data_IF_793561416901
#
_entry.id   IF_793561416901
#
_cell.length_a   1.000
_cell.length_b   1.000
_cell.length_c   1.000
_cell.angle_alpha   90.00
_cell.angle_beta   90.00
_cell.angle_gamma   90.00
#
_symmetry.space_group_name_H-M   'P 1'
#
loop_
_entity.id
_entity.type
_entity.pdbx_description
1 polymer ?
#
# COMPACT_ATOMS: atom_id res chain seq x y z
N UNK A 1 18.48 -13.31 1.11
CA UNK A 1 18.73 -12.13 -0.19
C UNK A 1 18.25 -12.97 -1.15
N UNK A 2 17.50 -13.11 -2.09
CA UNK A 2 17.30 -13.91 -3.67
C UNK A 2 18.28 -12.89 -4.86
N UNK A 3 18.53 -13.74 -5.04
CA UNK A 3 19.47 -13.98 -6.26
C UNK A 3 19.32 -13.07 -7.73
N UNK A 4 18.91 -11.73 -7.79
CA UNK A 4 18.19 -11.50 -8.54
C UNK A 4 19.52 -10.15 -9.24
N UNK A 5 19.88 -10.32 -10.81
CA UNK A 5 20.36 -10.11 -11.39
C UNK A 5 19.63 -9.16 -12.65
N UNK A 6 20.03 -7.94 -13.28
CA UNK A 6 19.69 -7.64 -14.57
C UNK A 6 20.81 -7.33 -15.19
N UNK A 7 20.65 -7.14 -16.91
CA UNK A 7 21.66 -7.02 -17.44
C UNK A 7 20.91 -5.45 -18.17
N UNK A 8 22.12 -5.09 -18.73
CA UNK A 8 21.85 -3.44 -19.82
C UNK A 8 23.33 -3.32 -19.75
N UNK A 9 23.34 -3.12 -21.43
CA UNK A 9 24.27 -2.77 -22.55
C UNK A 9 25.35 -3.65 -22.21
N UNK A 10 25.20 -5.58 -22.74
CA UNK A 10 25.08 -6.35 -22.49
C UNK A 10 26.47 -6.48 -21.65
N UNK A 11 26.10 -5.76 -20.52
CA UNK A 11 26.61 -6.05 -19.15
C UNK A 11 25.37 -6.40 -17.62
N UNK A 12 25.76 -7.56 -17.28
CA UNK A 12 25.07 -7.98 -15.80
C UNK A 12 25.65 -7.49 -14.79
N UNK A 13 24.41 -7.20 -13.96
CA UNK A 13 24.26 -6.39 -12.81
C UNK A 13 23.87 -7.40 -11.73
N UNK A 14 24.66 -7.98 -10.61
CA UNK A 14 24.23 -8.79 -9.40
C UNK A 14 24.42 -8.18 -8.46
N UNK A 15 24.12 -8.70 -7.30
CA UNK A 15 24.11 -8.16 -5.75
C UNK A 15 25.34 -7.41 -5.70
N UNK A 16 25.22 -6.17 -4.99
CA UNK A 16 26.29 -5.22 -4.71
C UNK A 16 27.09 -4.74 -5.92
N UNK A 17 26.80 -4.95 -7.29
CA UNK A 17 27.25 -4.10 -8.18
C UNK A 17 25.74 -2.73 -8.43
N UNK A 18 27.04 -2.00 -9.21
CA UNK A 18 26.00 -0.69 -8.71
C UNK A 18 26.03 -0.15 -10.53
N UNK A 19 24.90 -0.14 -11.35
CA UNK A 19 24.51 0.50 -12.34
C UNK A 19 24.24 2.18 -12.46
N UNK A 20 25.07 3.16 -13.17
CA UNK A 20 25.12 4.40 -13.01
C UNK A 20 24.30 4.87 -14.28
N UNK A 21 23.71 5.96 -14.30
CA UNK A 21 23.10 6.26 -14.91
C UNK A 21 22.73 7.77 -15.20
N UNK A 22 23.34 8.65 -15.91
CA UNK A 22 23.09 10.11 -16.60
C UNK A 22 21.65 10.08 -16.57
N UNK A 23 21.20 10.91 -16.25
CA UNK A 23 19.51 11.10 -16.71
C UNK A 23 19.35 12.45 -16.63
N UNK A 24 19.02 13.45 -17.85
CA UNK A 24 18.66 14.17 -18.33
C UNK A 24 17.31 14.99 -18.02
N UNK A 25 16.69 16.58 -17.63
CA UNK A 25 15.80 16.38 -16.92
C UNK A 25 14.98 16.03 -18.37
N UNK A 26 13.26 15.58 -17.98
CA UNK A 26 12.28 14.87 -18.55
C UNK A 26 12.81 13.40 -19.45
N UNK A 27 14.13 12.88 -19.06
CA UNK A 27 13.79 11.31 -19.08
C UNK A 27 13.51 10.57 -18.48
N UNK A 28 13.78 9.22 -19.07
CA UNK A 28 12.95 8.11 -18.05
C UNK A 28 13.93 7.33 -18.73
N UNK A 29 14.47 6.03 -17.46
CA UNK A 29 14.83 5.09 -17.75
C UNK A 29 14.35 3.55 -17.32
N UNK A 30 13.63 3.01 -17.73
CA UNK A 30 13.28 1.48 -17.70
C UNK A 30 14.33 0.65 -17.51
N UNK A 31 14.25 -0.65 -17.18
CA UNK A 31 14.73 -1.77 -16.87
C UNK A 31 13.28 -2.66 -16.73
N UNK A 32 13.52 -3.79 -17.79
CA UNK A 32 12.81 -5.20 -17.47
C UNK A 32 13.54 -6.38 -17.05
N UNK A 33 13.57 -7.31 -16.28
CA UNK A 33 13.55 -8.40 -16.24
C UNK A 33 12.82 -9.38 -15.67
N UNK A 34 13.12 -10.52 -15.38
CA UNK A 34 12.52 -11.60 -14.77
C UNK A 34 13.14 -11.99 -13.54
N UNK A 35 14.12 -11.47 -13.18
CA UNK A 35 14.87 -12.02 -11.83
C UNK A 35 13.88 -11.20 -10.64
N UNK A 36 13.40 -11.35 -9.71
CA UNK A 36 13.20 -10.44 -8.33
C UNK A 36 14.44 -9.37 -7.90
N UNK A 37 14.13 -8.52 -7.85
CA UNK A 37 15.21 -7.29 -8.07
C UNK A 37 14.49 -6.43 -6.86
N UNK A 38 13.28 -7.01 -5.83
CA UNK A 38 13.25 -6.37 -4.54
C UNK A 38 14.71 -6.17 -3.77
N UNK A 39 14.59 -5.13 -3.30
CA UNK A 39 16.16 -4.65 -2.42
C UNK A 39 17.20 -3.63 -3.27
N UNK A 40 16.61 -3.54 -4.36
CA UNK A 40 17.28 -2.66 -5.16
C UNK A 40 17.18 -1.67 -4.40
N UNK A 41 18.05 -0.44 -4.60
CA UNK A 41 18.40 0.66 -3.84
C UNK A 41 19.10 1.76 -5.20
N UNK A 42 17.80 2.83 -4.65
CA UNK A 42 18.10 4.14 -6.18
C UNK A 42 18.37 4.86 -5.45
N UNK A 43 19.51 5.55 -5.49
CA UNK A 43 20.25 6.88 -5.24
C UNK A 43 20.50 7.91 -6.30
N UNK A 44 19.66 9.28 -6.26
CA UNK A 44 19.44 9.91 -7.24
C UNK A 44 20.24 11.33 -6.35
N UNK A 45 20.99 12.06 -7.29
CA UNK A 45 21.19 13.42 -7.06
C UNK A 45 20.01 14.40 -7.14
N UNK A 46 19.35 14.19 -7.48
CA UNK A 46 18.08 15.20 -7.77
C UNK A 46 17.05 14.58 -7.93
N UNK A 47 15.64 15.20 -7.71
CA UNK A 47 14.27 14.41 -7.30
C UNK A 47 13.98 14.04 -8.91
N UNK A 48 13.82 11.99 -8.47
CA UNK A 48 13.18 11.86 -9.52
C UNK A 48 11.66 10.91 -8.80
N UNK A 49 10.61 10.49 -9.77
CA UNK A 49 9.96 9.13 -9.97
C UNK A 49 10.26 7.72 -10.05
N UNK A 50 10.55 6.93 -9.03
CA UNK A 50 10.62 5.60 -8.94
C UNK A 50 9.41 4.71 -9.02
N UNK A 51 9.05 4.22 -10.46
CA UNK A 51 7.80 3.39 -10.61
C UNK A 51 8.61 1.89 -10.39
N UNK A 52 7.89 1.34 -10.08
CA UNK A 52 7.75 -0.09 -9.71
C UNK A 52 7.12 -1.26 -9.78
N UNK A 53 7.05 -2.52 -10.44
CA UNK A 53 6.44 -3.28 -11.16
C UNK A 53 7.04 -4.53 -11.96
N UNK A 54 5.64 -5.35 -12.32
CA UNK A 54 6.28 -6.75 -12.71
C UNK A 54 4.39 -6.67 -14.36
N UNK A 55 4.90 -7.20 -15.07
CA UNK A 55 3.70 -7.68 -16.29
C UNK A 55 2.39 -8.20 -15.71
N UNK A 56 2.74 -9.33 -15.09
CA UNK A 56 1.34 -10.35 -14.59
C UNK A 56 1.94 -11.11 -13.06
N UNK A 57 0.92 -10.72 -12.54
CA UNK A 57 0.50 -11.53 -11.72
C UNK A 57 -0.49 -12.25 -11.00
N UNK A 58 -0.08 -13.28 -10.40
CA UNK A 58 -1.35 -14.66 -10.25
C UNK A 58 -1.23 -14.41 -8.97
N UNK A 59 -2.21 -14.08 -7.98
CA UNK A 59 -1.66 -14.72 -6.33
C UNK A 59 -2.57 -16.48 -6.23
N UNK A 60 -3.76 -16.18 -6.45
CA UNK A 60 -4.44 -17.48 -5.89
C UNK A 60 -5.01 -17.78 -7.38
N UNK A 61 -5.62 -17.27 -8.07
CA UNK A 61 -6.21 -18.02 -9.37
C UNK A 61 -5.48 -18.21 -10.72
N UNK A 62 -4.63 -19.46 -10.88
CA UNK A 62 -4.04 -19.36 -12.09
C UNK A 62 -4.79 -19.11 -13.54
N UNK A 63 -6.35 -19.46 -13.33
CA UNK A 63 -6.84 -19.11 -14.50
C UNK A 63 -7.99 -17.99 -14.90
N UNK A 64 -7.06 -16.42 -14.12
CA UNK A 64 -7.39 -15.92 -14.43
C UNK A 64 -7.03 -14.78 -15.66
N UNK A 65 -6.75 -13.53 -16.07
CA UNK A 65 -6.41 -12.91 -16.78
C UNK A 65 -5.16 -12.08 -15.94
N UNK A 66 -3.98 -12.42 -15.89
CA UNK A 66 -2.48 -11.97 -15.10
C UNK A 66 -3.47 -10.36 -15.11
N UNK A 67 -2.75 -9.72 -13.94
CA UNK A 67 -2.45 -8.07 -14.18
C UNK A 67 -1.53 -7.62 -13.77
N UNK A 68 -0.98 -6.34 -14.21
CA UNK A 68 0.16 -5.92 -14.07
C UNK A 68 0.47 -5.21 -12.27
N UNK A 69 1.06 -5.47 -11.31
CA UNK A 69 1.34 -4.56 -10.52
C UNK A 69 1.79 -3.30 -10.83
N UNK A 70 2.12 -1.92 -10.59
CA UNK A 70 2.65 -0.96 -10.67
C UNK A 70 2.11 0.01 -9.95
N UNK A 71 3.25 0.59 -8.84
CA UNK A 71 3.13 1.19 -7.90
C UNK A 71 4.60 2.55 -7.81
N UNK A 72 4.27 3.43 -7.43
CA UNK A 72 5.26 4.43 -7.16
C UNK A 72 5.87 3.79 -5.89
N UNK A 73 7.34 4.07 -6.21
CA UNK A 73 8.20 3.38 -4.64
C UNK A 73 8.66 4.97 -4.19
N UNK A 74 7.94 4.73 -2.48
CA UNK A 74 8.35 5.57 -1.86
C UNK A 74 9.68 6.20 -1.34
N UNK A 75 10.17 7.46 -1.22
CA UNK A 75 11.71 7.53 -0.92
C UNK A 75 11.88 7.15 0.50
N UNK A 76 13.22 6.57 1.16
CA UNK A 76 13.72 5.33 1.91
C UNK A 76 13.00 6.76 3.39
N UNK A 77 13.17 7.74 3.52
CA UNK A 77 13.36 8.67 4.38
C UNK A 77 12.40 9.40 4.49
N UNK A 78 11.17 8.71 3.95
CA UNK A 78 10.22 9.49 4.05
C UNK A 78 8.83 7.97 4.08
N UNK A 79 9.47 7.10 4.77
CA UNK A 79 8.46 5.96 5.60
C UNK A 79 8.45 6.26 6.68
N UNK A 80 7.36 5.40 7.23
CA UNK A 80 7.27 5.35 8.71
C UNK A 80 7.53 4.10 9.23
N UNK A 81 7.51 3.87 10.41
CA UNK A 81 7.87 2.98 11.08
C UNK A 81 5.97 2.11 12.18
N UNK A 82 5.24 2.87 12.26
CA UNK A 82 3.83 2.46 12.59
C UNK A 82 2.76 2.28 11.48
N UNK A 83 2.44 1.26 11.21
CA UNK A 83 1.51 1.25 10.00
C UNK A 83 -0.27 0.67 10.92
N UNK A 84 -1.33 1.01 9.94
CA UNK A 84 -2.79 0.21 10.42
C UNK A 84 -2.63 -0.25 9.03
N UNK A 85 -3.33 -1.41 8.71
CA UNK A 85 -3.57 -1.69 7.31
C UNK A 85 -5.14 -2.16 7.56
N UNK A 86 -5.31 -1.30 6.50
CA UNK A 86 -7.50 -1.00 6.64
C UNK A 86 -8.05 -2.17 6.20
N UNK A 87 -9.48 -2.37 6.67
CA UNK A 87 -10.31 -3.06 6.26
C UNK A 87 -11.20 -3.02 5.22
N UNK A 88 -10.74 -3.69 4.19
CA UNK A 88 -11.26 -3.77 2.89
C UNK A 88 -12.33 -4.20 2.39
N UNK A 89 -13.76 -3.96 2.52
CA UNK A 89 -15.09 -4.69 2.60
C UNK A 89 -14.72 -5.53 0.70
N UNK A 90 -15.22 -6.61 1.14
CA UNK A 90 -15.11 -7.53 0.19
C UNK A 90 -13.84 -8.39 0.25
N UNK A 91 -12.85 -7.68 0.26
CA UNK A 91 -11.26 -8.84 -0.28
C UNK A 91 -11.23 -9.63 0.95
N UNK A 92 -11.42 -10.58 0.93
CA UNK A 92 -11.44 -11.79 2.27
C UNK A 92 -9.89 -12.07 2.75
N UNK A 93 -8.91 -12.34 1.85
CA UNK A 93 -7.77 -12.47 1.47
C UNK A 93 -6.30 -11.33 0.81
N UNK A 94 -5.77 -11.12 1.83
CA UNK A 94 -5.03 -9.89 1.51
C UNK A 94 -3.34 -10.34 1.96
N UNK A 95 -2.39 -10.08 1.40
CA UNK A 95 -1.00 -10.54 1.45
C UNK A 95 -0.86 -9.05 1.86
N UNK A 96 -0.20 -8.91 2.88
CA UNK A 96 1.02 -7.51 3.51
C UNK A 96 2.17 -8.03 3.35
N UNK A 97 3.39 -7.31 2.65
CA UNK A 97 4.40 -7.04 2.66
C UNK A 97 4.86 -6.22 3.48
N UNK A 98 5.95 -6.61 4.37
CA UNK A 98 6.57 -5.29 5.29
C UNK A 98 7.73 -5.41 4.48
N UNK A 99 8.72 -4.58 4.08
CA UNK A 99 9.90 -4.85 3.31
C UNK A 99 10.70 -3.33 4.18
N UNK A 100 12.23 -4.41 4.96
CA UNK A 100 13.32 -3.46 6.09
C UNK A 100 14.05 -2.85 5.14
N UNK A 101 13.99 -1.85 5.61
CA UNK A 101 15.10 -0.86 4.43
C UNK A 101 16.44 -0.60 5.51
N UNK A 102 16.46 -0.63 7.06
CA UNK A 102 17.50 -1.14 8.01
C UNK A 102 17.19 -2.32 8.66
N UNK A 103 18.05 -2.67 9.33
CA UNK A 103 18.32 -4.23 10.29
C UNK A 103 16.87 -3.76 11.27
N UNK A 104 16.12 -4.36 11.22
CA UNK A 104 14.87 -4.23 12.77
C UNK A 104 13.66 -5.13 13.02
N UNK A 105 14.11 -5.22 14.26
CA UNK A 105 12.29 -5.90 14.37
C UNK A 105 10.91 -5.24 14.08
N UNK A 106 10.07 -5.96 13.58
CA UNK A 106 8.85 -6.11 13.02
C UNK A 106 7.65 -6.67 14.07
N UNK A 107 6.87 -5.90 14.42
CA UNK A 107 5.58 -6.30 15.33
C UNK A 107 4.74 -6.72 14.60
N UNK A 108 3.94 -7.48 14.41
CA UNK A 108 2.41 -7.63 13.67
C UNK A 108 1.28 -8.25 14.34
N UNK A 109 0.65 -6.97 14.48
CA UNK A 109 -1.08 -8.02 15.13
C UNK A 109 -2.02 -7.97 14.19
N UNK A 110 -2.64 -9.27 13.96
CA UNK A 110 -3.96 -9.32 13.23
C UNK A 110 -4.80 -10.16 14.36
N UNK A 111 -5.81 -9.04 14.23
CA UNK A 111 -6.94 -9.89 15.80
C UNK A 111 -5.41 -9.75 16.61
N UNK A 112 -6.35 -10.77 17.65
CA UNK A 112 -5.64 -11.19 18.95
C UNK A 112 -4.43 -12.02 18.80
N UNK A 113 -4.08 -12.12 17.32
CA UNK A 113 -3.27 -12.69 16.81
C UNK A 113 -1.43 -11.94 17.21
N UNK A 114 -0.35 -12.10 17.81
CA UNK A 114 0.62 -10.97 17.83
C UNK A 114 1.94 -12.64 17.14
N UNK A 115 2.84 -11.34 16.86
CA UNK A 115 3.94 -11.78 15.88
C UNK A 115 4.95 -11.24 15.72
N UNK A 116 6.43 -11.58 16.51
CA UNK A 116 7.35 -10.52 16.18
C UNK A 116 8.42 -11.18 14.93
N UNK A 117 9.37 -10.46 14.19
CA UNK A 117 10.62 -10.95 13.61
C UNK A 117 11.31 -10.13 13.27
N UNK A 118 12.65 -10.54 13.47
CA UNK A 118 13.99 -9.84 13.09
C UNK A 118 14.00 -10.11 11.61
N UNK A 119 14.19 -8.65 10.87
CA UNK A 119 14.23 -8.49 9.28
C UNK A 119 15.79 -7.78 9.09
N UNK A 120 16.63 -8.29 8.36
CA UNK A 120 18.21 -7.89 7.64
C UNK A 120 17.41 -6.63 6.77
N UNK A 121 18.26 -5.78 6.57
CA UNK A 121 18.26 -5.07 5.45
C UNK A 121 17.83 -5.56 4.27
N UNK A 122 16.68 -4.84 3.44
CA UNK A 122 16.14 -5.44 2.61
C UNK A 122 15.75 -6.85 2.55
N UNK A 123 15.36 -7.35 3.81
CA UNK A 123 14.68 -8.38 4.08
C UNK A 123 13.17 -8.24 3.51
N UNK A 124 12.26 -9.17 3.87
CA UNK A 124 11.11 -8.77 3.70
C UNK A 124 9.88 -10.09 4.55
N UNK A 125 8.95 -9.26 5.09
CA UNK A 125 7.77 -10.46 6.18
C UNK A 125 6.72 -10.67 5.06
N UNK A 126 6.63 -11.62 4.48
CA UNK A 126 4.63 -11.45 4.32
C UNK A 126 3.98 -12.42 5.23
N UNK A 127 3.08 -11.73 5.83
CA UNK A 127 1.80 -12.40 5.93
C UNK A 127 0.44 -12.26 5.61
N UNK A 128 -0.74 -12.69 5.94
CA UNK A 128 -1.95 -12.58 5.57
C UNK A 128 -3.08 -11.46 6.40
N UNK A 129 -3.54 -11.06 6.16
CA UNK A 129 -4.44 -9.59 6.87
C UNK A 129 -5.97 -10.31 6.24
N UNK A 130 -6.98 -10.39 6.88
CA UNK A 130 -8.34 -10.45 6.42
C UNK A 130 -9.35 -9.21 7.06
N UNK A 131 -8.70 -8.37 8.07
CA UNK A 131 -9.93 -7.68 8.91
C UNK A 131 -9.32 -6.12 8.89
N UNK A 132 -8.94 -5.97 10.11
CA UNK A 132 -7.63 -4.89 10.61
C UNK A 132 -6.15 -5.43 11.07
N UNK A 133 -5.12 -4.87 10.41
CA UNK A 133 -3.83 -5.09 11.49
C UNK A 133 -2.87 -3.92 11.51
N UNK A 134 -2.23 -4.06 12.36
CA UNK A 134 -1.07 -3.15 12.74
C UNK A 134 0.11 -3.87 12.99
N UNK A 135 1.06 -3.12 12.24
CA UNK A 135 2.62 -3.31 12.21
C UNK A 135 3.17 -2.04 13.05
N UNK A 136 4.24 -2.46 13.54
CA UNK A 136 5.23 -1.31 14.00
C UNK A 136 6.50 -2.32 13.91
N UNK A 137 7.69 -1.07 13.94
CA UNK A 137 9.02 -1.64 13.82
C UNK A 137 10.46 -0.76 14.39
N UNK A 138 11.26 -1.63 14.72
CA UNK A 138 12.49 -0.50 15.05
C UNK A 138 13.00 0.37 14.49
N UNK A 139 12.40 0.69 12.91
CA UNK A 139 13.47 2.02 12.17
C UNK A 139 12.44 1.26 10.84
N UNK A 140 12.33 2.47 9.96
CA UNK A 140 11.87 3.06 9.00
C UNK A 140 11.95 1.65 8.40
N UNK A 141 9.74 1.35 8.10
CA UNK A 141 10.02 -0.01 6.53
C UNK A 141 8.47 0.54 6.11
N UNK A 142 8.88 -0.42 4.58
CA UNK A 142 8.07 -0.47 3.55
C UNK A 142 6.64 -0.99 3.35
N UNK A 143 5.41 -0.69 3.58
CA UNK A 143 4.15 -1.62 3.49
C UNK A 143 3.50 -1.36 2.33
N UNK A 144 2.76 -2.44 1.49
CA UNK A 144 2.50 -2.86 0.66
C UNK A 144 1.67 -4.14 0.88
N UNK A 145 0.05 -4.04 0.16
CA UNK A 145 -0.64 -5.11 0.67
C UNK A 145 -1.09 -5.43 -1.12
N UNK A 146 -1.48 -6.68 -1.10
CA UNK A 146 -1.68 -7.13 -2.56
C UNK A 146 -3.32 -7.55 -2.03
N UNK A 147 -4.40 -7.58 -2.28
CA UNK A 147 -5.37 -8.36 -2.25
C UNK A 147 -5.75 -8.97 -3.28
N UNK A 148 -6.03 -10.15 -2.68
CA UNK A 148 -6.25 -11.57 -3.61
C UNK A 148 -7.66 -11.41 -4.94
N UNK A 149 -7.30 -12.06 -5.35
CA UNK A 149 -8.39 -11.87 -6.52
C UNK A 149 -9.72 -12.89 -5.63
N UNK A 150 -10.98 -11.68 -6.55
CA UNK A 150 -12.20 -12.46 -5.82
C UNK A 150 -13.03 -13.35 -6.77
N UNK A 151 -13.39 -14.49 -5.90
CA UNK A 151 -14.16 -15.67 -6.54
C UNK A 151 -14.89 -14.93 -7.74
N UNK A 152 -15.42 -16.18 -8.47
CA UNK A 152 -16.15 -15.82 -9.49
C UNK A 152 -16.02 -14.30 -10.55
N UNK A 153 -14.81 -14.39 -10.51
CA UNK A 153 -14.51 -13.10 -11.98
C UNK A 153 -15.10 -12.24 -11.38
N UNK A 154 -14.76 -11.44 -9.89
CA UNK A 154 -15.37 -9.91 -9.36
C UNK A 154 -14.16 -9.29 -8.78
N UNK A 155 -13.18 -9.22 -9.92
CA UNK A 155 -12.33 -8.30 -9.08
C UNK A 155 -11.17 -9.15 -8.93
N UNK A 156 -10.22 -8.84 -9.93
CA UNK A 156 -8.74 -9.77 -9.97
C UNK A 156 -7.68 -8.79 -8.89
N UNK A 157 -6.17 -9.00 -8.41
CA UNK A 157 -6.02 -8.48 -7.28
C UNK A 157 -5.09 -7.25 -7.88
N UNK A 158 -4.65 -6.70 -7.09
CA UNK A 158 -3.91 -5.33 -7.23
C UNK A 158 -3.00 -5.14 -6.27
N UNK A 159 -2.59 -4.38 -6.38
CA UNK A 159 -1.05 -3.81 -5.31
C UNK A 159 -1.50 -2.42 -4.79
N UNK A 160 -1.33 -2.38 -3.08
CA UNK A 160 -1.02 -1.07 -2.79
C UNK A 160 -0.48 -0.63 -2.15
N UNK A 161 0.33 0.44 -1.81
CA UNK A 161 1.18 1.62 -0.96
C UNK A 161 0.40 2.03 0.54
N UNK A 162 0.23 1.37 1.54
CA UNK A 162 -0.13 1.88 2.77
C UNK A 162 1.21 3.01 3.55
N UNK A 163 0.38 3.95 3.70
CA UNK A 163 1.04 5.24 4.04
C UNK A 163 1.38 4.97 5.80
N UNK A 164 2.47 5.20 6.41
CA UNK A 164 2.13 5.28 8.09
C UNK A 164 1.00 5.82 8.62
N UNK A 165 1.07 5.81 9.76
CA UNK A 165 -0.13 6.64 10.79
C UNK A 165 0.74 7.85 10.72
N UNK A 166 1.66 8.61 10.63
CA UNK A 166 2.66 9.67 10.78
C UNK A 166 2.00 10.64 9.53
N UNK A 167 1.95 9.82 7.96
CA UNK A 167 1.43 10.61 7.33
C UNK A 167 -0.04 10.27 6.56
N UNK A 168 -0.75 10.22 7.83
CA UNK A 168 -2.42 10.85 7.43
C UNK A 168 -2.07 12.35 7.44
N UNK A 169 -3.40 12.33 6.27
CA UNK A 169 -4.04 13.56 6.36
C UNK A 169 -5.40 14.22 6.93
N UNK A 170 -5.98 15.15 7.36
CA UNK A 170 -6.97 15.20 7.45
C UNK A 170 -8.31 15.84 6.40
N UNK A 171 -7.61 15.96 5.10
CA UNK A 171 -8.32 16.72 4.14
C UNK A 171 -8.08 16.34 3.07
N UNK A 172 -8.64 15.69 1.98
CA UNK A 172 -8.72 14.75 0.82
C UNK A 172 -9.40 15.12 -0.49
N UNK A 173 -8.90 15.23 -1.77
CA UNK A 173 -9.70 15.23 -2.72
C UNK A 173 -8.94 13.73 -3.66
N UNK A 174 -10.20 13.48 -4.12
CA UNK A 174 -9.82 11.75 -4.45
C UNK A 174 -10.84 11.70 -6.31
N UNK A 175 -9.51 11.01 -7.15
CA UNK A 175 -11.35 10.46 -8.23
C UNK A 175 -11.61 8.86 -7.68
N UNK A 176 -12.66 8.61 -8.18
CA UNK A 176 -13.13 7.17 -8.59
C UNK A 176 -13.37 6.92 -9.77
N UNK A 177 -12.46 6.12 -10.29
CA UNK A 177 -12.71 5.14 -11.54
C UNK A 177 -14.37 4.98 -11.87
N UNK A 178 -14.73 5.24 -13.47
CA UNK A 178 -15.66 4.73 -13.65
C UNK A 178 -16.09 3.34 -13.86
N UNK A 179 -17.42 2.55 -13.65
CA UNK A 179 -17.77 1.07 -14.29
C UNK A 179 -17.34 -0.07 -13.17
N UNK A 180 -16.52 0.72 -12.22
CA UNK A 180 -16.30 -0.15 -10.91
C UNK A 180 -17.21 -0.17 -9.64
N UNK A 181 -17.47 -1.29 -9.12
CA UNK A 181 -18.49 -1.07 -7.94
C UNK A 181 -16.73 -0.69 -6.65
N UNK A 182 -17.25 0.40 -6.29
CA UNK A 182 -16.00 0.87 -5.60
C UNK A 182 -16.31 1.42 -4.34
N UNK A 183 -15.48 1.53 -3.33
CA UNK A 183 -15.19 2.13 -1.98
C UNK A 183 -14.46 2.78 -2.00
N UNK A 184 -14.35 3.10 -0.52
CA UNK A 184 -13.28 4.00 0.11
C UNK A 184 -13.26 3.10 1.62
N UNK A 185 -12.05 3.17 1.93
CA UNK A 185 -11.53 2.68 3.13
C UNK A 185 -10.88 3.60 3.97
N UNK A 186 -11.11 4.23 4.80
CA UNK A 186 -10.45 5.15 6.37
C UNK A 186 -10.34 4.36 7.29
N UNK A 187 -9.21 4.61 7.60
CA UNK A 187 -8.79 3.97 9.13
C UNK A 187 -8.40 5.24 9.95
N UNK A 188 -8.49 5.51 11.11
CA UNK A 188 -8.42 6.93 11.73
C UNK A 188 -8.52 6.33 13.53
N UNK A 189 -8.08 7.08 14.15
CA UNK A 189 -8.20 6.98 15.48
C UNK A 189 -9.29 6.88 16.20
N UNK A 190 -9.51 5.92 16.95
CA UNK A 190 -10.46 5.15 17.77
C UNK A 190 -11.45 6.26 18.17
N UNK A 191 -11.08 7.13 18.78
CA UNK A 191 -11.71 8.17 19.57
C UNK A 191 -12.33 9.64 18.52
N UNK A 192 -12.29 9.05 16.94
CA UNK A 192 -12.18 9.93 15.98
C UNK A 192 -13.12 9.34 14.90
N UNK A 193 -13.80 8.28 15.65
CA UNK A 193 -14.55 7.63 14.53
C UNK A 193 -16.09 8.90 13.96
N UNK A 194 -16.03 9.73 14.69
CA UNK A 194 -17.47 10.57 13.97
C UNK A 194 -16.50 11.89 13.72
N UNK A 195 -17.23 12.41 12.21
CA UNK A 195 -16.94 13.90 12.15
C UNK A 195 -16.65 13.87 10.64
N UNK A 196 -16.79 12.56 10.15
CA UNK A 196 -16.15 12.30 8.69
C UNK A 196 -17.49 13.38 8.00
N UNK A 197 -17.02 14.23 6.28
CA UNK A 197 -17.91 15.02 5.86
C UNK A 197 -17.28 14.79 4.44
N UNK A 198 -18.19 14.21 3.90
CA UNK A 198 -17.49 13.57 2.49
C UNK A 198 -19.09 13.77 1.44
N UNK A 199 -18.37 15.05 0.47
CA UNK A 199 -19.05 15.75 -0.33
C UNK A 199 -20.33 16.93 0.38
N UNK A 200 -20.02 17.36 1.22
CA UNK A 200 -20.65 17.94 2.25
C UNK A 200 -21.52 17.17 2.97
N UNK A 201 -21.70 16.03 3.19
CA UNK A 201 -22.88 15.81 3.91
C UNK A 201 -21.98 14.43 4.80
N UNK A 202 -22.86 14.58 6.18
CA UNK A 202 -22.13 13.39 7.28
C UNK A 202 -22.20 12.26 6.75
N UNK A 203 -21.26 11.72 7.38
CA UNK A 203 -20.95 10.35 7.25
C UNK A 203 -21.32 9.59 8.13
N UNK A 204 -22.35 8.23 7.74
CA UNK A 204 -22.90 7.82 9.19
C UNK A 204 -22.29 6.29 8.77
N UNK A 205 -21.34 6.18 9.91
CA UNK A 205 -20.37 4.90 10.06
C UNK A 205 -20.99 3.50 10.22
N UNK A 206 -20.93 2.23 9.46
CA UNK A 206 -21.19 0.59 10.01
C UNK A 206 -20.01 -0.28 9.70
N UNK A 207 -20.03 -1.13 10.77
CA UNK A 207 -19.35 -2.23 10.59
C UNK A 207 -17.59 -1.72 10.59
N UNK A 208 -17.40 -1.00 11.58
CA UNK A 208 -16.40 -0.68 12.11
C UNK A 208 -15.65 -1.86 13.07
N UNK A 209 -14.04 -1.62 12.23
CA UNK A 209 -13.29 -2.67 12.89
C UNK A 209 -11.87 -2.21 13.66
N UNK A 210 -11.82 -2.20 14.93
CA UNK A 210 -10.93 -1.65 15.12
C UNK A 210 -9.67 -2.11 16.01
N UNK A 211 -8.89 -2.34 16.04
CA UNK A 211 -7.58 -2.41 16.53
C UNK A 211 -7.16 -1.40 17.21
N UNK A 212 -5.90 -1.94 19.37
CA UNK A 212 -6.06 -1.47 19.84
C UNK A 212 -4.07 -2.21 20.12
N UNK A 213 -3.55 -1.31 20.27
CA UNK A 213 -2.06 -1.79 20.11
C UNK A 213 -1.11 -0.87 20.53
N UNK A 214 -0.35 -1.12 22.23
CA UNK A 214 0.27 -0.13 22.90
C UNK A 214 -0.85 1.59 23.01
N UNK A 215 -0.03 2.35 22.64
CA UNK A 215 -1.11 3.74 22.77
C UNK A 215 -1.98 4.06 21.57
N UNK A 216 -1.60 3.12 20.24
CA UNK A 216 -2.34 3.06 19.35
C UNK A 216 -3.70 2.49 18.99
N UNK A 217 -5.01 3.35 19.14
CA UNK A 217 -6.21 2.67 18.96
C UNK A 217 -6.87 3.38 17.78
N UNK A 218 -7.25 2.43 16.68
CA UNK A 218 -7.54 3.36 15.50
C UNK A 218 -8.81 1.81 15.00
N UNK A 219 -9.55 2.89 14.53
CA UNK A 219 -10.99 2.47 13.71
C UNK A 219 -10.80 1.99 11.77
N UNK A 220 -11.14 0.88 11.76
CA UNK A 220 -11.21 0.72 10.00
C UNK A 220 -12.43 0.51 9.88
N UNK A 221 -13.07 1.32 8.89
CA UNK A 221 -14.39 0.91 7.65
C UNK A 221 -14.35 1.26 6.43
N UNK A 222 -15.09 0.41 5.43
CA UNK A 222 -15.19 0.95 3.97
C UNK A 222 -16.69 1.61 3.78
N UNK A 223 -16.70 2.04 3.32
CA UNK A 223 -18.07 3.03 2.54
C UNK A 223 -18.00 2.30 1.18
N UNK A 224 -19.45 2.16 0.37
CA UNK A 224 -19.61 2.95 -0.60
C UNK A 224 -19.45 3.74 -1.18
N UNK A 225 -19.00 3.81 -3.00
CA UNK A 225 -18.48 5.74 -3.37
C UNK A 225 -19.12 5.32 -5.09
N UNK A 226 -19.66 6.60 -5.38
CA UNK A 226 -19.72 6.51 -6.59
C UNK A 226 -18.80 7.26 -7.52
N UNK A 227 -18.89 6.47 -8.83
CA UNK A 227 -17.38 7.16 -9.97
C UNK A 227 -17.70 8.66 -9.70
N UNK A 228 -17.05 9.50 -9.85
CA UNK A 228 -16.34 10.75 -10.20
C UNK A 228 -15.03 11.24 -9.59
N UNK A 229 -15.02 12.75 -8.52
CA UNK A 229 -14.62 13.56 -8.29
C UNK A 229 -15.12 13.90 -6.53
N UNK A 230 -14.41 13.53 -5.33
CA UNK A 230 -15.25 13.55 -4.16
C UNK A 230 -14.53 14.35 -3.55
N UNK A 231 -14.66 15.23 -2.30
CA UNK A 231 -14.17 15.78 -1.19
C UNK A 231 -14.35 14.62 -0.06
N UNK A 232 -13.35 14.48 0.75
CA UNK A 232 -13.48 14.28 2.17
C UNK A 232 -12.51 14.75 2.98
N UNK A 233 -13.29 15.24 4.14
CA UNK A 233 -12.90 15.64 5.03
C UNK A 233 -13.11 15.34 6.87
N UNK A 234 -12.24 15.73 8.25
CA UNK A 234 -13.12 15.23 9.20
C UNK A 234 -12.85 16.39 9.72
N UNK A 235 -14.41 17.29 10.31
CA UNK A 235 -14.57 18.04 11.12
C UNK A 235 -13.71 18.96 12.02
N UNK A 236 -13.13 18.15 12.75
CA UNK A 236 -11.97 18.65 14.28
C UNK A 236 -10.45 17.78 13.54
N UNK A 237 -10.68 17.99 12.40
CA UNK A 237 -9.03 17.80 11.80
C UNK A 237 -8.34 16.35 12.15
N UNK A 238 -9.10 15.33 12.60
CA UNK A 238 -8.27 14.39 12.83
C UNK A 238 -7.63 13.43 11.57
N UNK A 239 -6.56 13.22 11.81
CA UNK A 239 -5.63 12.71 10.65
C UNK A 239 -6.13 11.25 10.69
N UNK A 240 -6.20 10.55 9.39
CA UNK A 240 -6.73 9.23 8.63
C UNK A 240 -6.19 8.91 7.64
N UNK A 241 -5.89 7.42 7.36
CA UNK A 241 -5.44 7.21 6.09
C UNK A 241 -6.83 6.79 5.06
N UNK A 242 -6.70 7.44 4.25
CA UNK A 242 -7.64 7.07 2.95
C UNK A 242 -7.24 6.39 1.30
N UNK A 243 -8.15 5.18 1.55
CA UNK A 243 -7.83 4.36 0.44
C UNK A 243 -8.86 4.56 -0.48
N UNK A 244 -9.20 4.42 -1.94
CA UNK A 244 -9.95 4.25 -2.65
C UNK A 244 -9.68 3.23 -4.11
N UNK A 245 -10.36 1.76 -3.55
CA UNK A 245 -10.15 0.62 -4.63
C UNK A 245 -11.99 0.27 -5.12
N UNK A 246 -11.59 -0.34 -5.95
CA UNK A 246 -12.94 -0.80 -6.85
C UNK A 246 -12.92 -2.23 -7.26
N UNK A 247 -13.94 -3.33 -7.60
CA UNK A 247 -13.85 -4.25 -8.05
C UNK A 247 -14.62 -4.44 -9.38
N UNK A 248 -14.47 -5.06 -10.57
CA UNK A 248 -15.02 -5.12 -11.96
C UNK A 248 -15.55 -6.66 -12.42
N UNK A 249 -17.05 -6.71 -12.99
CA UNK A 249 -17.13 -8.07 -13.15
C UNK A 249 -17.61 -8.19 -14.35
N UNK A 250 -16.33 -8.75 -15.89
CA UNK A 250 -16.39 -10.52 -14.85
C UNK A 250 -14.51 -10.05 -14.47
N UNK A 251 -13.85 -9.25 -15.20
CA UNK A 251 -12.33 -9.01 -14.65
C UNK A 251 -11.67 -7.67 -13.98
N UNK A 252 -10.58 -7.01 -13.47
CA UNK A 252 -10.40 -5.77 -13.09
C UNK A 252 -10.88 -5.52 -11.44
N UNK A 253 -9.56 -4.92 -11.07
CA UNK A 253 -9.49 -4.21 -9.99
C UNK A 253 -8.89 -3.16 -9.60
N UNK A 254 -8.66 -2.21 -8.98
CA UNK A 254 -7.86 -1.41 -8.83
C UNK A 254 -7.51 -0.76 -7.12
N UNK A 255 -6.90 -0.39 -6.84
CA UNK A 255 -6.89 0.22 -5.40
C UNK A 255 -5.50 1.47 -5.07
N UNK A 256 -5.61 2.53 -4.82
CA UNK A 256 -4.57 3.35 -4.79
C UNK A 256 -4.77 3.97 -3.04
N UNK A 257 -3.90 4.81 -2.51
CA UNK A 257 -3.83 5.46 -1.44
C UNK A 257 -4.23 6.77 -1.71
N UNK A 258 -5.24 7.54 -1.21
CA UNK A 258 -5.95 8.91 -1.56
C UNK A 258 -5.04 10.28 -1.42
N UNK A 259 -4.19 9.88 -0.55
CA UNK A 259 -2.77 11.06 0.03
C UNK A 259 -2.15 10.53 0.48
N UNK A 260 -0.97 11.32 0.90
CA UNK A 260 -0.23 11.13 2.48
C UNK A 260 0.61 11.77 2.42
N UNK A 261 1.38 12.92 3.80
CA UNK A 261 1.76 13.96 4.02
C UNK A 261 3.46 13.24 3.51
N UNK A 262 4.23 13.98 3.46
CA UNK A 262 5.99 13.59 4.18
C UNK A 262 6.36 14.58 4.83
N UNK A 263 7.32 13.83 5.29
CA UNK A 263 8.18 14.37 6.24
C UNK A 263 8.95 14.79 5.85
N UNK A 264 8.63 16.46 6.03
CA UNK A 264 9.45 18.21 6.63
C UNK A 264 10.78 17.65 6.60
#
# INVERSE_FOLDING_TARGET
MKEGSVSYENIQYSNNQTLTLVLNKYTTFQIWHTSDITGTIVIASHPIVVVSGNRCNYIIVKESSCQPFIEMVLPTNQLDNVYVIPYLKYRLEITVRVLAVNNTSVDVKVGNNRSRKSLKSREFLDYLHTTISYVSSESDVMVHIYPHELLKFHGDAFMMTIPGINQYLYDYDFMVPNDFESFISITVPTNAVDGFVLDGNFVNLKNIFSISEEEHHFSSFSIPISSGQHHITHREKARFGLWVYGNFTPYDAYGYSAGMAFKT
#
